data_IF_423410906928
#
_entry.id   IF_423410906928
#
_cell.length_a   1.000
_cell.length_b   1.000
_cell.length_c   1.000
_cell.angle_alpha   90.00
_cell.angle_beta   90.00
_cell.angle_gamma   90.00
#
_symmetry.space_group_name_H-M   'P 1'
#
loop_
_entity.id
_entity.type
_entity.pdbx_description
1 polymer ?
#
# COMPACT_ATOMS: atom_id res chain seq x y z
N UNK A 1 28.97 55.84 -113.61
CA UNK A 1 29.89 55.94 -112.71
C UNK A 1 28.99 56.14 -111.12
N UNK A 2 29.78 54.96 -110.09
CA UNK A 2 28.95 55.02 -108.85
C UNK A 2 30.14 56.17 -108.17
N UNK A 3 29.03 57.47 -107.69
CA UNK A 3 30.04 58.55 -106.92
C UNK A 3 29.84 57.66 -105.36
N UNK A 4 30.64 57.17 -104.78
CA UNK A 4 30.92 56.95 -102.88
C UNK A 4 30.72 59.01 -102.58
N UNK A 5 29.78 58.60 -101.84
CA UNK A 5 29.84 60.05 -100.56
C UNK A 5 30.80 59.33 -99.47
N UNK A 6 31.88 60.87 -99.32
CA UNK A 6 32.59 60.75 -98.20
C UNK A 6 31.90 60.78 -96.80
N UNK A 7 32.89 60.32 -95.69
CA UNK A 7 32.66 60.55 -94.29
C UNK A 7 31.93 61.70 -93.78
N UNK A 8 30.80 61.45 -93.77
CA UNK A 8 30.13 63.09 -93.37
C UNK A 8 30.42 63.43 -91.91
N UNK A 9 31.03 64.57 -91.72
CA UNK A 9 31.51 65.42 -90.33
C UNK A 9 29.94 66.14 -89.90
N UNK A 10 29.41 65.16 -88.49
CA UNK A 10 29.01 65.80 -87.51
C UNK A 10 29.39 66.29 -86.13
N UNK A 11 28.71 67.74 -85.98
CA UNK A 11 28.82 68.29 -84.66
C UNK A 11 27.64 67.96 -84.09
N UNK A 12 27.77 68.31 -82.64
CA UNK A 12 26.50 68.39 -81.71
C UNK A 12 25.51 69.01 -82.05
N UNK A 13 25.84 70.47 -82.77
CA UNK A 13 24.62 71.60 -83.51
C UNK A 13 23.68 70.46 -84.23
N UNK A 14 23.83 69.38 -84.69
CA UNK A 14 23.58 68.36 -85.97
C UNK A 14 22.82 67.36 -85.24
N UNK A 15 22.85 67.20 -84.05
CA UNK A 15 22.22 66.08 -83.79
C UNK A 15 21.24 66.11 -82.46
N UNK A 16 21.33 67.99 -81.93
CA UNK A 16 20.49 68.27 -80.87
C UNK A 16 18.87 67.49 -80.52
N UNK A 17 18.51 67.53 -81.87
CA UNK A 17 17.14 67.22 -81.67
C UNK A 17 16.90 65.91 -82.65
N UNK A 18 17.94 65.13 -83.15
CA UNK A 18 17.88 63.99 -83.55
C UNK A 18 16.90 62.77 -83.18
N UNK A 19 16.10 62.68 -83.77
CA UNK A 19 15.66 61.25 -83.80
C UNK A 19 15.85 59.71 -84.05
N UNK A 20 16.54 59.35 -83.28
CA UNK A 20 17.18 58.55 -83.06
C UNK A 20 16.83 56.96 -82.98
N UNK A 21 16.38 56.11 -83.79
CA UNK A 21 15.29 55.09 -83.32
C UNK A 21 16.33 54.01 -83.17
N UNK A 22 15.67 52.82 -82.85
CA UNK A 22 15.85 51.65 -82.47
C UNK A 22 16.76 51.19 -83.43
N UNK A 23 16.45 51.04 -84.75
CA UNK A 23 17.34 50.46 -85.75
C UNK A 23 18.98 51.48 -85.97
N UNK A 24 19.39 51.95 -85.46
CA UNK A 24 20.26 53.22 -85.55
C UNK A 24 21.29 52.84 -84.26
N UNK A 25 20.47 52.10 -83.60
CA UNK A 25 21.55 51.47 -82.17
C UNK A 25 21.87 50.07 -82.37
N UNK A 26 22.80 49.58 -82.72
CA UNK A 26 23.58 48.36 -83.10
C UNK A 26 23.73 48.21 -81.21
N UNK A 27 24.27 48.26 -80.36
CA UNK A 27 25.00 48.52 -79.02
C UNK A 27 25.10 49.61 -78.47
N UNK A 28 25.59 49.64 -77.47
CA UNK A 28 25.27 51.10 -76.90
C UNK A 28 26.19 50.50 -75.31
N UNK A 29 27.49 51.27 -75.36
CA UNK A 29 28.76 51.17 -74.14
C UNK A 29 28.36 52.20 -72.98
N UNK A 30 27.86 51.20 -71.75
CA UNK A 30 27.59 51.81 -71.15
C UNK A 30 28.19 52.88 -70.00
N UNK A 31 29.54 52.47 -70.39
CA UNK A 31 30.73 53.95 -69.63
C UNK A 31 30.47 55.45 -69.42
N UNK A 32 29.50 55.21 -70.10
CA UNK A 32 29.12 57.27 -70.44
C UNK A 32 27.78 57.30 -70.14
N UNK A 33 26.90 56.57 -69.25
CA UNK A 33 25.31 56.58 -69.15
C UNK A 33 25.52 56.89 -67.61
N UNK A 34 25.17 58.42 -67.49
CA UNK A 34 24.94 58.83 -66.35
C UNK A 34 23.18 59.67 -66.75
N UNK A 35 22.23 59.30 -65.47
CA UNK A 35 20.63 59.44 -65.98
C UNK A 35 20.12 60.02 -64.59
N UNK A 36 19.05 60.84 -64.91
CA UNK A 36 18.39 61.32 -63.73
C UNK A 36 17.23 59.76 -63.35
N UNK A 37 16.71 59.50 -63.96
CA UNK A 37 15.93 58.14 -63.84
C UNK A 37 15.95 57.45 -65.00
N UNK A 38 16.59 56.18 -64.91
CA UNK A 38 16.56 55.24 -65.78
C UNK A 38 14.47 54.32 -65.35
N UNK A 39 14.27 54.38 -66.60
CA UNK A 39 12.79 53.05 -66.74
C UNK A 39 13.47 52.28 -66.94
N UNK A 40 13.56 51.02 -66.00
CA UNK A 40 13.94 49.45 -66.21
C UNK A 40 12.74 48.41 -66.41
N UNK A 41 11.91 49.09 -67.07
CA UNK A 41 10.80 48.02 -66.86
C UNK A 41 11.38 47.09 -68.09
N UNK A 42 12.34 46.52 -68.57
CA UNK A 42 12.57 45.88 -69.85
C UNK A 42 13.81 45.49 -69.59
N UNK A 43 14.91 45.66 -68.67
CA UNK A 43 16.30 46.04 -68.19
C UNK A 43 16.76 44.29 -67.80
N UNK A 44 17.70 43.64 -68.16
CA UNK A 44 17.89 42.55 -67.06
C UNK A 44 20.04 42.90 -67.08
N UNK A 45 19.53 43.03 -66.02
CA UNK A 45 21.08 43.58 -65.56
C UNK A 45 21.79 41.83 -64.89
N UNK A 46 23.02 41.50 -65.51
CA UNK A 46 23.64 40.07 -65.32
C UNK A 46 24.54 40.26 -63.91
N UNK A 47 25.74 41.21 -64.01
CA UNK A 47 26.28 41.75 -62.83
C UNK A 47 26.34 42.87 -62.62
N UNK A 48 25.35 43.45 -61.55
CA UNK A 48 24.95 44.58 -60.86
C UNK A 48 25.68 44.53 -59.59
N UNK A 49 27.16 45.60 -59.66
CA UNK A 49 27.82 45.84 -58.81
C UNK A 49 27.68 47.71 -58.36
N UNK A 50 26.99 47.55 -57.13
CA UNK A 50 26.85 48.75 -56.47
C UNK A 50 26.85 48.60 -55.04
N UNK A 51 27.37 50.00 -54.78
CA UNK A 51 27.29 50.02 -53.73
C UNK A 51 26.34 50.48 -52.59
N UNK A 52 24.98 50.43 -53.21
CA UNK A 52 23.66 50.73 -52.17
C UNK A 52 22.50 50.67 -53.39
N UNK A 53 21.80 50.06 -52.77
CA UNK A 53 20.14 49.55 -53.74
C UNK A 53 19.46 49.34 -52.66
N UNK A 54 18.90 50.80 -53.22
CA UNK A 54 17.36 51.10 -52.54
C UNK A 54 16.16 50.64 -53.46
N UNK A 55 15.55 49.64 -52.85
CA UNK A 55 14.46 49.13 -53.81
C UNK A 55 13.13 48.79 -52.75
N UNK A 56 12.13 49.07 -53.85
CA UNK A 56 10.75 48.18 -52.58
C UNK A 56 10.53 46.84 -52.37
N UNK A 57 10.36 46.49 -53.22
CA UNK A 57 10.99 44.94 -53.46
C UNK A 57 11.60 44.07 -53.85
N UNK A 58 12.79 43.36 -53.42
CA UNK A 58 13.91 42.59 -54.16
C UNK A 58 12.98 41.14 -53.94
N UNK A 59 12.66 40.24 -54.84
CA UNK A 59 12.45 38.73 -54.85
C UNK A 59 13.26 37.94 -55.71
N UNK A 60 13.21 36.53 -55.27
CA UNK A 60 14.32 35.98 -55.43
C UNK A 60 15.67 36.02 -55.33
N UNK A 61 16.24 36.23 -53.80
CA UNK A 61 17.52 36.49 -53.76
C UNK A 61 18.24 35.51 -53.27
N UNK A 62 19.63 35.12 -53.85
CA UNK A 62 20.26 34.06 -53.21
C UNK A 62 21.65 34.79 -52.96
N UNK A 63 21.67 35.00 -51.27
CA UNK A 63 22.78 35.52 -50.55
C UNK A 63 23.45 34.78 -50.04
N UNK A 64 24.70 34.84 -50.38
CA UNK A 64 26.23 34.19 -49.96
C UNK A 64 26.37 35.15 -48.58
N UNK A 65 26.34 35.07 -47.39
CA UNK A 65 26.30 35.66 -46.12
C UNK A 65 25.50 36.87 -45.90
N UNK A 66 25.91 37.82 -45.30
CA UNK A 66 24.83 39.00 -44.92
C UNK A 66 24.54 39.33 -43.24
N UNK A 67 24.44 41.01 -43.14
CA UNK A 67 24.00 41.05 -41.93
C UNK A 67 22.70 41.71 -42.19
N UNK A 68 21.46 41.69 -41.32
CA UNK A 68 20.44 42.02 -41.60
C UNK A 68 20.48 42.94 -40.57
N UNK A 69 20.18 44.13 -40.39
CA UNK A 69 20.51 45.09 -38.94
C UNK A 69 19.22 45.70 -38.74
N UNK A 70 18.52 46.11 -37.33
CA UNK A 70 17.61 47.16 -37.44
C UNK A 70 17.89 48.43 -37.58
N UNK A 71 16.87 49.19 -38.33
CA UNK A 71 16.81 50.19 -39.07
C UNK A 71 16.74 51.65 -38.10
N UNK A 72 16.13 51.37 -36.78
CA UNK A 72 16.64 52.46 -35.52
C UNK A 72 17.72 52.71 -35.27
N UNK A 73 18.17 52.07 -34.31
CA UNK A 73 19.16 51.61 -33.58
C UNK A 73 20.54 51.12 -33.65
N UNK A 74 20.31 50.30 -34.93
CA UNK A 74 21.18 49.30 -35.42
C UNK A 74 22.06 48.45 -34.25
N UNK A 75 21.36 48.21 -33.22
CA UNK A 75 21.92 47.31 -32.47
C UNK A 75 21.48 46.27 -32.19
N UNK A 76 20.20 45.91 -32.75
CA UNK A 76 19.78 44.28 -33.23
C UNK A 76 20.54 43.82 -34.50
N UNK A 77 21.27 42.64 -34.51
CA UNK A 77 21.21 42.38 -36.13
C UNK A 77 20.97 40.39 -36.01
N UNK A 78 20.58 39.98 -37.32
CA UNK A 78 20.82 38.81 -37.83
C UNK A 78 21.75 38.78 -38.82
N UNK A 79 22.70 37.57 -38.49
CA UNK A 79 23.59 37.22 -39.81
C UNK A 79 23.77 35.90 -39.81
N UNK A 80 24.07 35.71 -41.46
CA UNK A 80 24.78 34.91 -41.66
C UNK A 80 25.92 34.43 -42.14
N UNK A 81 26.19 33.27 -40.90
CA UNK A 81 27.99 33.38 -40.97
C UNK A 81 28.07 32.04 -40.68
N UNK A 82 29.46 31.30 -41.84
CA UNK A 82 30.18 29.70 -41.67
C UNK A 82 28.72 28.67 -41.15
N UNK A 83 27.65 28.74 -42.20
CA UNK A 83 26.56 28.35 -42.30
C UNK A 83 25.51 28.24 -40.97
N UNK A 84 25.41 29.49 -40.15
CA UNK A 84 25.27 29.65 -39.33
C UNK A 84 24.39 30.53 -39.46
N UNK A 85 23.08 31.10 -38.59
CA UNK A 85 22.38 32.17 -38.11
C UNK A 85 22.72 32.72 -37.37
N UNK A 86 23.12 34.27 -37.08
CA UNK A 86 23.38 34.29 -35.62
C UNK A 86 22.58 35.58 -35.28
N UNK A 87 21.87 35.50 -33.91
CA UNK A 87 20.90 36.34 -33.66
C UNK A 87 21.70 37.07 -32.69
N UNK A 88 22.32 38.80 -33.09
CA UNK A 88 23.23 39.60 -32.02
C UNK A 88 22.86 41.03 -31.44
N UNK A 89 23.02 40.95 -30.42
CA UNK A 89 22.91 43.05 -29.74
C UNK A 89 24.21 42.84 -29.61
N UNK A 90 24.54 44.55 -30.66
CA UNK A 90 25.91 44.92 -31.07
C UNK A 90 26.91 43.68 -31.54
N UNK A 91 27.73 43.61 -30.85
CA UNK A 91 28.87 42.44 -31.02
C UNK A 91 28.46 41.04 -30.06
N UNK A 92 27.56 41.11 -28.95
CA UNK A 92 27.19 39.93 -28.27
C UNK A 92 26.09 39.35 -29.12
N UNK A 93 26.21 37.58 -29.15
CA UNK A 93 25.65 36.91 -29.19
C UNK A 93 24.43 36.34 -28.76
N UNK A 94 23.11 36.38 -28.53
CA UNK A 94 22.18 36.34 -28.13
C UNK A 94 21.74 35.07 -28.14
N UNK A 95 21.98 34.33 -29.55
CA UNK A 95 21.34 33.23 -29.87
C UNK A 95 21.85 32.51 -31.12
N UNK A 96 22.30 31.69 -31.53
CA UNK A 96 22.43 31.08 -32.93
C UNK A 96 21.30 29.61 -33.14
N UNK A 97 21.42 29.60 -35.04
CA UNK A 97 20.75 28.39 -35.14
C UNK A 97 21.99 28.06 -35.96
N UNK A 98 22.94 27.12 -35.77
CA UNK A 98 24.09 26.46 -35.88
C UNK A 98 23.70 24.94 -36.36
N UNK A 99 24.84 24.10 -37.30
CA UNK A 99 24.74 22.87 -37.74
C UNK A 99 25.11 21.83 -36.56
N UNK A 100 24.93 20.76 -36.09
CA UNK A 100 25.35 19.96 -35.31
C UNK A 100 26.57 18.81 -35.82
N UNK A 101 28.00 19.30 -35.48
CA UNK A 101 28.76 18.25 -36.25
C UNK A 101 29.37 16.98 -35.44
N UNK A 102 29.01 15.80 -36.33
CA UNK A 102 29.89 14.74 -35.24
C UNK A 102 30.93 14.36 -36.62
N UNK A 103 32.28 13.70 -36.40
CA UNK A 103 33.49 13.99 -36.56
C UNK A 103 33.54 14.49 -37.85
N UNK A 104 33.24 16.08 -37.43
CA UNK A 104 33.11 16.53 -38.92
C UNK A 104 32.48 16.76 -39.69
N UNK A 105 31.05 16.04 -40.27
CA UNK A 105 30.02 16.06 -40.47
C UNK A 105 28.49 16.48 -39.93
N UNK A 106 28.10 17.41 -40.71
CA UNK A 106 27.11 17.92 -40.72
C UNK A 106 25.70 16.85 -40.58
N UNK A 107 25.26 16.51 -39.13
CA UNK A 107 24.62 15.80 -38.66
C UNK A 107 22.85 16.17 -38.18
N UNK A 108 23.09 17.46 -38.17
CA UNK A 108 21.86 18.07 -37.73
C UNK A 108 21.98 19.24 -37.19
N UNK A 109 21.03 19.95 -36.86
CA UNK A 109 20.60 21.18 -36.28
C UNK A 109 20.24 22.17 -35.26
N UNK A 110 20.84 22.28 -34.62
CA UNK A 110 20.46 22.77 -33.14
C UNK A 110 20.04 24.47 -33.11
N UNK A 111 19.50 25.23 -32.30
CA UNK A 111 19.13 26.07 -31.41
C UNK A 111 19.70 26.21 -30.02
N UNK A 112 20.40 27.30 -30.22
CA UNK A 112 21.37 27.66 -28.98
C UNK A 112 21.52 29.08 -28.36
N UNK A 113 20.99 28.74 -26.88
CA UNK A 113 21.03 29.55 -26.06
C UNK A 113 22.24 30.52 -25.83
N UNK A 114 22.63 31.48 -25.48
CA UNK A 114 24.00 31.86 -25.22
C UNK A 114 23.24 32.22 -23.54
N UNK A 115 24.39 32.12 -22.42
CA UNK A 115 24.04 31.61 -21.27
C UNK A 115 23.96 33.29 -20.58
N UNK A 116 23.10 33.55 -20.16
CA UNK A 116 22.65 35.28 -20.10
C UNK A 116 21.35 35.98 -20.16
N UNK A 117 21.17 34.75 -21.07
CA UNK A 117 20.44 35.36 -22.22
C UNK A 117 18.92 34.30 -22.31
N UNK A 118 17.78 34.68 -22.26
CA UNK A 118 16.30 34.13 -22.60
C UNK A 118 15.68 33.64 -23.82
N UNK A 119 15.78 32.00 -23.92
CA UNK A 119 15.23 31.54 -25.25
C UNK A 119 13.80 31.43 -24.62
N UNK A 120 12.61 31.28 -25.47
CA UNK A 120 11.37 30.96 -24.97
C UNK A 120 10.22 30.71 -26.16
N UNK A 121 9.56 29.99 -26.17
CA UNK A 121 8.36 29.55 -26.99
C UNK A 121 6.99 30.13 -26.52
N UNK A 122 6.66 31.37 -27.01
CA UNK A 122 5.68 32.17 -26.42
C UNK A 122 4.04 32.29 -26.76
N UNK A 123 2.81 32.51 -26.51
CA UNK A 123 1.99 32.72 -27.02
C UNK A 123 1.57 34.27 -26.86
N UNK A 124 1.39 35.18 -28.21
CA UNK A 124 1.12 36.40 -28.18
C UNK A 124 -0.28 36.76 -27.53
N UNK A 125 -0.52 37.68 -26.61
CA UNK A 125 -1.61 39.03 -26.65
C UNK A 125 -2.51 39.05 -27.76
N UNK A 126 -3.71 38.89 -28.13
CA UNK A 126 -4.02 39.64 -29.29
C UNK A 126 -4.41 40.98 -29.00
N UNK A 127 -4.25 41.56 -28.33
CA UNK A 127 -4.72 43.15 -27.83
C UNK A 127 -3.37 44.21 -27.56
N UNK A 128 -1.98 43.41 -27.51
CA UNK A 128 -0.97 44.09 -27.76
C UNK A 128 0.17 43.68 -28.12
N UNK A 129 1.56 44.00 -27.17
CA UNK A 129 2.76 43.01 -27.95
C UNK A 129 3.11 42.14 -27.43
N UNK A 130 2.18 41.71 -25.88
CA UNK A 130 3.09 41.24 -24.64
C UNK A 130 2.87 39.35 -25.17
N UNK A 131 3.90 39.17 -24.60
CA UNK A 131 3.70 37.38 -24.57
C UNK A 131 4.13 36.53 -23.58
N UNK A 132 3.70 35.37 -23.05
CA UNK A 132 4.19 34.45 -22.07
C UNK A 132 4.41 33.19 -22.48
N UNK A 133 6.01 32.85 -21.79
CA UNK A 133 6.49 31.38 -22.52
C UNK A 133 5.45 30.68 -22.37
N UNK A 134 5.42 29.17 -23.00
CA UNK A 134 5.00 27.97 -22.63
C UNK A 134 5.94 26.89 -22.48
N UNK A 135 7.61 27.33 -23.42
CA UNK A 135 8.20 26.69 -23.39
C UNK A 135 9.40 27.62 -22.83
N UNK A 136 10.44 27.99 -21.87
CA UNK A 136 11.62 28.64 -22.00
C UNK A 136 13.33 27.89 -21.09
N UNK A 137 14.20 28.18 -21.94
CA UNK A 137 15.54 28.35 -21.30
C UNK A 137 15.46 29.23 -20.57
N UNK A 138 15.65 29.79 -19.15
CA UNK A 138 15.88 30.76 -18.54
C UNK A 138 17.61 31.47 -19.03
N UNK A 139 17.68 32.75 -18.40
CA UNK A 139 19.25 33.24 -18.59
C UNK A 139 20.27 32.64 -17.05
N UNK A 140 19.42 31.88 -16.52
CA UNK A 140 20.29 30.89 -15.50
C UNK A 140 20.66 29.49 -16.33
N UNK A 141 20.62 29.57 -17.35
CA UNK A 141 21.03 27.87 -17.79
C UNK A 141 21.82 27.97 -18.36
N UNK A 142 23.06 27.13 -18.40
CA UNK A 142 24.15 26.74 -18.87
C UNK A 142 24.59 25.54 -19.06
N UNK A 143 25.74 25.22 -19.93
CA UNK A 143 26.39 23.68 -19.89
C UNK A 143 26.49 22.99 -18.91
N UNK A 144 26.80 23.27 -17.89
CA UNK A 144 26.60 22.91 -16.49
C UNK A 144 25.78 23.07 -15.58
N UNK A 145 24.57 23.80 -15.99
CA UNK A 145 23.70 24.04 -15.40
C UNK A 145 22.45 23.83 -16.01
N UNK A 146 21.58 23.02 -16.66
CA UNK A 146 21.08 22.90 -17.63
C UNK A 146 19.49 23.22 -17.06
N UNK A 147 18.96 24.32 -17.03
CA UNK A 147 17.54 24.68 -16.75
C UNK A 147 16.52 25.17 -17.85
N UNK A 148 15.75 24.26 -18.36
CA UNK A 148 13.89 24.78 -19.02
C UNK A 148 12.73 24.71 -17.88
N UNK A 149 12.02 25.51 -18.12
CA UNK A 149 10.57 25.68 -17.45
C UNK A 149 9.50 25.55 -18.58
N UNK A 150 8.54 24.72 -18.64
CA UNK A 150 7.25 24.34 -18.67
C UNK A 150 6.36 25.14 -18.25
N UNK A 151 5.23 25.82 -19.13
CA UNK A 151 4.43 27.11 -18.35
C UNK A 151 2.87 26.73 -18.90
N UNK A 152 1.72 26.48 -18.05
CA UNK A 152 0.55 26.36 -18.49
C UNK A 152 0.12 24.60 -18.50
N UNK A 153 -1.10 24.63 -19.16
CA UNK A 153 -1.68 23.00 -19.07
C UNK A 153 -1.80 22.33 -20.71
N UNK A 154 -0.57 21.02 -20.17
CA UNK A 154 -0.41 20.09 -21.34
C UNK A 154 -0.89 18.89 -21.19
N UNK A 155 -0.84 18.16 -22.56
CA UNK A 155 -1.01 16.72 -22.03
C UNK A 155 -0.01 15.72 -22.75
N UNK A 156 0.10 15.19 -21.89
CA UNK A 156 1.15 13.68 -22.85
C UNK A 156 0.64 12.67 -23.26
N UNK A 157 0.52 12.55 -24.82
CA UNK A 157 -0.25 11.32 -24.93
C UNK A 157 0.78 10.53 -25.60
N UNK A 158 2.10 9.92 -24.62
CA UNK A 158 2.67 9.42 -25.05
C UNK A 158 3.52 8.32 -24.12
N UNK A 159 4.17 7.23 -24.24
CA UNK A 159 4.90 6.92 -22.69
C UNK A 159 6.41 7.85 -22.65
N UNK A 160 6.40 8.20 -21.42
CA UNK A 160 7.90 9.05 -20.79
C UNK A 160 8.79 8.15 -20.39
N UNK A 161 9.42 7.35 -20.83
CA UNK A 161 10.87 7.04 -20.06
C UNK A 161 12.23 8.30 -19.46
N UNK A 162 12.56 7.78 -18.45
CA UNK A 162 13.38 8.75 -17.34
C UNK A 162 14.59 7.36 -17.31
N UNK A 163 15.52 8.04 -17.96
CA UNK A 163 16.65 6.74 -17.93
C UNK A 163 17.66 7.25 -16.55
N UNK A 164 17.50 8.01 -15.95
CA UNK A 164 17.58 8.78 -14.42
C UNK A 164 17.18 8.89 -13.78
N UNK A 165 17.29 9.15 -12.09
CA UNK A 165 16.91 9.72 -11.20
C UNK A 165 16.00 10.67 -11.40
N UNK A 166 14.70 10.63 -11.30
CA UNK A 166 13.79 11.67 -11.40
C UNK A 166 13.31 12.65 -9.92
N UNK A 167 13.72 13.81 -9.68
CA UNK A 167 13.15 14.35 -8.19
C UNK A 167 11.88 15.64 -8.40
N UNK A 168 11.29 14.49 -8.38
CA UNK A 168 9.95 15.63 -9.20
C UNK A 168 8.73 15.50 -7.29
N UNK A 169 8.21 16.60 -7.16
CA UNK A 169 7.32 16.75 -6.66
C UNK A 169 6.08 16.41 -7.30
N UNK A 170 4.99 14.83 -7.31
CA UNK A 170 4.20 14.82 -8.55
C UNK A 170 2.56 14.55 -7.37
N UNK A 171 1.93 15.88 -7.77
CA UNK A 171 0.61 15.35 -7.48
C UNK A 171 -0.21 14.71 -8.72
N UNK A 172 -0.71 13.21 -8.31
CA UNK A 172 -1.42 12.93 -9.47
C UNK A 172 -3.18 12.98 -8.71
N UNK A 173 -4.04 13.85 -9.56
CA UNK A 173 -5.35 13.92 -9.10
C UNK A 173 -5.52 13.20 -10.26
N UNK A 174 -6.31 12.00 -10.25
CA UNK A 174 -6.96 11.31 -11.04
C UNK A 174 -8.41 10.51 -10.70
N UNK A 175 -9.67 10.80 -11.15
CA UNK A 175 -10.81 10.71 -11.48
C UNK A 175 -10.75 8.90 -11.44
N UNK A 176 -9.53 8.28 -12.19
CA UNK A 176 -9.40 6.79 -12.33
C UNK A 176 -8.36 6.24 -11.44
N UNK A 177 -8.44 4.83 -11.54
CA UNK A 177 -7.17 4.42 -10.88
C UNK A 177 -5.46 5.08 -11.25
N UNK A 178 -4.82 5.48 -10.34
CA UNK A 178 -3.41 5.83 -10.57
C UNK A 178 -2.60 4.69 -10.15
N UNK A 179 -2.47 3.82 -11.39
CA UNK A 179 -1.49 2.34 -11.48
C UNK A 179 0.13 2.76 -11.14
N UNK A 180 0.57 2.78 -10.28
CA UNK A 180 1.94 2.33 -10.16
C UNK A 180 2.67 1.34 -10.58
N UNK A 181 2.07 0.74 -12.33
CA UNK A 181 2.87 -0.78 -12.61
C UNK A 181 4.62 0.04 -12.61
N UNK A 182 5.19 -1.41 -12.58
CA UNK A 182 6.82 -1.53 -12.58
C UNK A 182 6.89 -2.05 -14.00
N UNK A 183 7.69 -1.49 -15.20
CA UNK A 183 8.25 -2.62 -15.77
C UNK A 183 9.42 -3.19 -15.57
N UNK A 184 9.13 -4.31 -15.21
CA UNK A 184 10.47 -5.17 -14.90
C UNK A 184 11.80 -5.13 -15.54
N UNK A 185 12.96 -5.07 -15.30
CA UNK A 185 14.37 -5.78 -15.94
C UNK A 185 14.98 -6.02 -14.72
N UNK A 186 14.97 -7.43 -13.98
CA UNK A 186 15.50 -8.54 -13.24
C UNK A 186 14.96 -8.90 -11.95
N UNK A 187 15.68 -10.11 -11.29
CA UNK A 187 15.03 -11.22 -10.64
C UNK A 187 15.15 -11.24 -9.30
N UNK A 188 14.78 -9.37 -8.35
CA UNK A 188 14.41 -9.48 -6.68
C UNK A 188 13.20 -8.66 -7.00
N UNK A 189 12.85 -8.77 -6.07
CA UNK A 189 11.31 -7.94 -6.11
C UNK A 189 10.96 -7.37 -4.76
N UNK A 190 11.60 -6.02 -4.40
CA UNK A 190 11.54 -5.48 -3.31
C UNK A 190 10.64 -4.11 -3.86
N UNK A 191 9.63 -3.76 -3.61
CA UNK A 191 8.98 -2.19 -3.77
C UNK A 191 9.26 -1.48 -2.17
N UNK A 192 10.19 -0.84 -2.46
CA UNK A 192 10.90 0.02 -1.06
C UNK A 192 10.06 1.51 -1.80
N UNK A 193 9.43 1.84 -0.86
CA UNK A 193 8.95 3.13 -0.38
C UNK A 193 9.81 3.35 0.66
N UNK A 194 10.96 4.48 0.30
CA UNK A 194 11.74 4.72 1.08
C UNK A 194 11.87 6.15 1.62
N UNK A 195 10.62 6.17 2.97
CA UNK A 195 10.70 7.25 3.43
C UNK A 195 11.51 7.93 4.36
N UNK A 196 12.29 8.64 3.77
CA UNK A 196 13.53 9.33 4.69
C UNK A 196 12.98 10.42 5.24
N UNK A 197 12.84 10.75 6.86
CA UNK A 197 12.67 11.33 7.93
C UNK A 197 11.34 11.36 8.81
N UNK A 198 10.50 12.52 9.01
CA UNK A 198 9.09 12.41 9.78
C UNK A 198 8.22 11.77 8.34
N UNK A 199 8.03 11.47 7.48
CA UNK A 199 6.99 11.00 6.52
C UNK A 199 6.65 9.82 7.00
N UNK A 200 5.00 9.62 6.46
CA UNK A 200 4.31 8.67 6.97
C UNK A 200 3.57 8.25 5.59
N UNK A 201 3.16 7.28 5.31
CA UNK A 201 2.06 7.10 4.20
C UNK A 201 0.58 6.74 4.62
N UNK A 202 0.11 8.11 4.33
CA UNK A 202 -1.06 8.01 4.86
C UNK A 202 -2.17 7.23 3.42
N UNK A 203 -2.85 6.31 3.92
CA UNK A 203 -3.71 6.15 2.74
C UNK A 203 -5.23 5.95 3.48
N UNK A 204 -5.71 7.11 3.16
CA UNK A 204 -7.14 7.48 3.46
C UNK A 204 -8.12 7.38 2.48
N UNK A 205 -9.10 6.17 2.79
CA UNK A 205 -10.09 6.06 1.44
C UNK A 205 -11.50 6.34 2.27
N UNK A 206 -12.75 6.32 1.40
CA UNK A 206 -13.91 5.62 2.12
C UNK A 206 -14.45 4.50 2.36
N UNK A 207 -13.07 3.37 1.66
CA UNK A 207 -13.25 1.88 1.99
C UNK A 207 -11.95 1.53 1.86
N UNK A 208 -11.98 0.61 3.05
CA UNK A 208 -10.02 0.96 4.15
C UNK A 208 -9.70 0.04 2.68
N UNK A 209 -8.24 0.31 3.74
CA UNK A 209 -6.92 -0.61 2.77
C UNK A 209 -7.27 -2.38 2.68
N UNK A 210 -7.43 -2.33 1.41
CA UNK A 210 -6.87 -4.09 0.99
C UNK A 210 -6.08 -4.18 0.69
N UNK A 211 -5.35 -5.63 0.95
CA UNK A 211 -4.09 -6.03 0.39
C UNK A 211 -4.48 -7.52 0.44
N UNK A 212 -4.47 -7.91 -1.05
CA UNK A 212 -4.95 -9.09 -1.84
C UNK A 212 -3.70 -9.97 -2.34
N UNK A 213 -4.17 -10.81 -1.94
CA UNK A 213 -2.70 -12.10 -2.76
C UNK A 213 -4.14 -13.02 -3.84
N UNK A 214 -3.58 -12.91 -4.89
CA UNK A 214 -4.34 -13.46 -5.83
C UNK A 214 -3.91 -14.81 -6.20
N UNK A 215 -2.72 -15.52 -5.39
CA UNK A 215 -2.05 -17.06 -5.82
C UNK A 215 -2.74 -18.27 -4.58
N UNK A 216 -2.72 -19.23 -4.87
CA UNK A 216 -3.26 -20.15 -4.30
C UNK A 216 -1.97 -20.23 -2.98
N UNK A 217 -1.83 -19.97 -1.60
CA UNK A 217 -0.93 -20.19 -1.07
C UNK A 217 -1.36 -19.26 0.48
N UNK A 218 -0.59 -19.21 0.99
CA UNK A 218 -0.79 -18.41 2.22
C UNK A 218 -0.45 -17.03 2.48
N UNK A 219 -1.05 -16.00 2.21
CA UNK A 219 -0.50 -14.33 2.24
C UNK A 219 -0.08 -14.29 3.56
N UNK A 220 0.87 -14.47 3.84
CA UNK A 220 2.29 -13.49 4.82
C UNK A 220 2.24 -12.09 4.64
N UNK A 221 0.89 -11.77 5.51
CA UNK A 221 1.61 -10.18 5.63
C UNK A 221 2.17 -9.76 7.01
N UNK A 222 3.29 -10.15 7.47
CA UNK A 222 4.18 -9.60 8.53
C UNK A 222 3.89 -7.83 8.62
N UNK A 223 3.40 -7.15 8.91
CA UNK A 223 3.63 -5.91 9.14
C UNK A 223 5.30 -6.13 10.06
N UNK A 224 6.66 -6.54 9.63
CA UNK A 224 8.17 -6.60 10.47
C UNK A 224 8.55 -5.18 10.37
N UNK A 225 8.46 -4.96 11.04
CA UNK A 225 10.57 -3.87 11.35
C UNK A 225 11.15 -4.41 11.61
N UNK A 226 11.99 -4.21 10.54
CA UNK A 226 13.41 -4.58 10.45
C UNK A 226 14.25 -3.18 10.28
N UNK A 227 15.69 -3.59 11.06
CA UNK A 227 16.29 -2.52 10.78
C UNK A 227 17.79 -3.28 10.07
N UNK A 228 18.87 -2.88 9.12
CA UNK A 228 19.43 -3.81 8.61
C UNK A 228 19.46 -5.35 8.65
N UNK A 229 18.68 -5.78 7.72
CA UNK A 229 18.25 -7.30 8.14
C UNK A 229 18.35 -7.88 9.41
N UNK A 230 17.93 -7.33 10.79
CA UNK A 230 17.58 -7.79 11.63
C UNK A 230 16.26 -7.24 12.03
N UNK A 231 15.57 -8.51 12.56
CA UNK A 231 13.82 -8.45 13.32
C UNK A 231 14.05 -7.36 14.36
N UNK A 232 14.12 -6.22 14.50
CA UNK A 232 13.77 -5.16 15.60
C UNK A 232 13.06 -5.99 16.73
N UNK A 233 13.90 -6.20 17.85
CA UNK A 233 13.19 -7.10 18.94
C UNK A 233 12.76 -6.02 20.05
N UNK A 234 12.43 -4.57 20.05
CA UNK A 234 11.63 -3.81 20.63
C UNK A 234 10.33 -3.35 20.45
N UNK A 235 9.75 -3.25 21.51
CA UNK A 235 8.11 -3.06 21.86
C UNK A 235 7.60 -2.61 20.88
N UNK A 236 7.65 -3.15 19.62
CA UNK A 236 6.31 -2.93 18.39
C UNK A 236 5.25 -3.44 19.03
N UNK A 237 4.18 -2.04 19.36
CA UNK A 237 2.80 -2.19 19.97
C UNK A 237 2.10 -1.99 18.60
N UNK A 238 1.75 -3.52 17.99
CA UNK A 238 0.69 -3.37 17.40
C UNK A 238 -0.53 -3.04 18.03
N UNK A 239 -1.27 -2.04 18.19
CA UNK A 239 -2.27 -1.25 19.05
C UNK A 239 -3.40 -1.59 17.90
N UNK A 240 -4.14 -2.48 17.96
CA UNK A 240 -5.23 -2.84 17.16
C UNK A 240 -6.51 -2.20 18.01
N UNK A 241 -6.90 -0.96 17.57
CA UNK A 241 -8.13 0.01 18.80
C UNK A 241 -8.68 -0.18 17.21
N UNK A 242 -9.82 -1.09 18.59
CA UNK A 242 -11.34 -0.97 17.84
C UNK A 242 -12.23 -0.10 18.87
N UNK A 243 -12.61 1.05 18.21
CA UNK A 243 -13.81 1.80 18.62
C UNK A 243 -14.93 1.18 19.10
N UNK A 244 -16.01 1.91 19.86
CA UNK A 244 -16.72 1.74 20.39
C UNK A 244 -18.08 1.14 19.03
N UNK A 245 -18.35 0.15 18.89
CA UNK A 245 -19.79 -1.07 18.24
C UNK A 245 -18.25 -1.96 17.75
N UNK A 246 -17.53 -2.03 17.19
CA UNK A 246 -17.15 -3.02 16.23
C UNK A 246 -16.69 -3.92 16.72
N UNK A 247 -16.36 -5.49 16.87
CA UNK A 247 -16.00 -6.65 16.44
C UNK A 247 -14.66 -7.23 16.03
N UNK A 248 -13.69 -7.55 16.99
CA UNK A 248 -12.53 -8.54 16.49
C UNK A 248 -12.90 -9.85 16.28
N UNK A 249 -12.79 -10.42 15.15
CA UNK A 249 -13.31 -11.83 14.35
C UNK A 249 -11.83 -12.76 13.91
N UNK A 250 -11.29 -13.29 14.60
CA UNK A 250 -10.28 -14.24 14.28
C UNK A 250 -10.73 -15.47 14.04
N UNK A 251 -10.85 -15.58 12.50
CA UNK A 251 -10.82 -16.89 11.61
C UNK A 251 -9.87 -17.91 11.54
N UNK A 252 -9.42 -19.41 12.62
CA UNK A 252 -8.06 -19.81 12.80
C UNK A 252 -8.39 -21.06 13.93
N UNK A 253 -8.09 -22.18 12.86
CA UNK A 253 -8.36 -23.34 13.62
C UNK A 253 -7.01 -23.43 14.86
N UNK A 254 -6.37 -22.14 15.28
CA UNK A 254 -6.01 -21.99 16.53
C UNK A 254 -5.65 -20.95 16.89
N UNK A 255 -5.88 -20.31 18.00
CA UNK A 255 -5.51 -19.02 18.95
C UNK A 255 -4.91 -19.09 20.05
N UNK A 256 -3.69 -18.83 19.69
CA UNK A 256 -2.74 -18.84 21.12
C UNK A 256 -2.29 -17.83 21.92
N UNK A 257 -2.49 -17.02 23.23
CA UNK A 257 -2.23 -16.36 23.94
C UNK A 257 -0.77 -16.44 24.66
N UNK A 258 0.53 -16.39 24.36
CA UNK A 258 1.32 -16.23 25.02
C UNK A 258 2.53 -15.58 25.70
N UNK A 259 3.12 -15.80 26.84
CA UNK A 259 3.47 -15.02 27.27
C UNK A 259 4.89 -15.39 27.35
N UNK A 260 6.27 -15.01 26.22
CA UNK A 260 7.53 -15.07 26.43
C UNK A 260 7.39 -16.53 25.22
N UNK A 261 8.52 -16.13 24.24
CA UNK A 261 9.75 -16.74 23.47
C UNK A 261 8.89 -17.77 22.31
N UNK A 262 9.31 -17.81 21.39
CA UNK A 262 8.97 -18.17 19.88
C UNK A 262 9.23 -19.55 19.34
N UNK A 263 8.76 -20.23 20.35
CA UNK A 263 8.53 -21.59 20.12
C UNK A 263 7.21 -22.41 20.06
N UNK A 264 6.64 -22.75 18.83
CA UNK A 264 5.82 -24.03 18.51
C UNK A 264 5.99 -25.21 18.88
N UNK A 265 6.72 -25.36 19.77
CA UNK A 265 7.35 -26.56 20.15
C UNK A 265 8.03 -26.54 21.57
N UNK A 266 8.22 -25.62 22.51
CA UNK A 266 9.07 -25.05 23.66
C UNK A 266 8.12 -25.98 24.78
N UNK A 267 8.45 -26.44 25.73
CA UNK A 267 7.48 -27.38 26.77
C UNK A 267 7.46 -26.22 28.00
N UNK A 268 6.88 -25.79 27.69
CA UNK A 268 5.68 -24.77 28.58
C UNK A 268 5.78 -23.07 28.58
N UNK A 269 5.07 -22.27 27.30
CA UNK A 269 5.08 -21.27 27.45
C UNK A 269 3.99 -20.71 28.35
N UNK A 270 3.63 -19.74 29.32
CA UNK A 270 2.76 -19.65 30.61
C UNK A 270 1.17 -18.90 29.45
N UNK A 271 0.71 -19.69 28.42
CA UNK A 271 -0.27 -19.12 27.07
C UNK A 271 -1.13 -20.28 27.79
N UNK A 272 -2.38 -19.67 27.15
CA UNK A 272 -3.49 -20.72 26.25
C UNK A 272 -3.90 -21.01 25.08
N UNK A 273 -4.51 -22.32 24.24
CA UNK A 273 -4.71 -22.30 22.80
C UNK A 273 -6.47 -22.23 23.35
N UNK A 274 -6.46 -21.89 22.64
CA UNK A 274 -8.15 -22.05 22.15
C UNK A 274 -7.55 -23.15 20.52
N UNK A 275 -8.26 -24.03 20.26
CA UNK A 275 -8.22 -24.93 19.51
C UNK A 275 -8.53 -26.31 19.39
N UNK A 276 -8.34 -27.44 18.12
CA UNK A 276 -8.95 -28.25 17.90
C UNK A 276 -7.62 -29.58 17.72
N UNK A 277 -8.75 -30.56 18.67
CA UNK A 277 -7.91 -32.22 18.00
C UNK A 277 -8.43 -33.09 17.83
N UNK A 278 -9.05 -32.70 16.58
CA UNK A 278 -10.37 -33.25 15.99
C UNK A 278 -12.05 -32.83 17.14
N UNK A 279 -11.21 -32.56 17.97
CA UNK A 279 -12.45 -31.97 18.93
C UNK A 279 -12.19 -30.21 19.50
N UNK A 280 -12.95 -29.51 19.77
CA UNK A 280 -12.49 -28.36 19.87
C UNK A 280 -12.26 -27.90 21.26
N UNK A 281 -11.02 -27.50 22.07
CA UNK A 281 -10.93 -27.61 23.50
C UNK A 281 -10.36 -26.26 23.62
N UNK A 282 -10.00 -26.43 24.84
CA UNK A 282 -9.23 -25.26 25.76
C UNK A 282 -7.95 -25.87 26.19
N UNK A 283 -6.83 -25.30 25.99
CA UNK A 283 -6.09 -26.32 27.13
C UNK A 283 -4.19 -25.72 26.92
N UNK A 284 -3.85 -25.91 28.31
CA UNK A 284 -2.62 -25.44 28.88
C UNK A 284 -1.69 -26.25 29.53
N UNK A 285 -0.51 -26.59 29.10
CA UNK A 285 0.11 -27.39 30.24
C UNK A 285 0.50 -26.79 31.36
N UNK A 286 0.44 -25.06 31.16
CA UNK A 286 1.46 -24.39 32.11
C UNK A 286 0.22 -24.62 33.55
N UNK A 287 -1.14 -24.61 32.86
CA UNK A 287 -2.50 -25.03 34.05
C UNK A 287 -2.27 -26.47 34.92
N UNK A 288 -2.17 -27.08 33.82
CA UNK A 288 -2.18 -28.54 33.99
C UNK A 288 -0.65 -29.00 34.85
N UNK A 289 -0.06 -28.32 34.62
CA UNK A 289 1.52 -28.82 35.88
C UNK A 289 1.47 -27.89 37.21
N UNK A 290 0.44 -27.33 37.78
CA UNK A 290 0.21 -25.77 38.27
C UNK A 290 -0.75 -26.88 39.28
N UNK A 291 0.20 -27.63 40.20
CA UNK A 291 -0.34 -28.19 41.71
C UNK A 291 -0.89 -27.37 42.52
N UNK A 292 -1.69 -27.30 43.51
CA UNK A 292 -2.37 -26.73 44.41
C UNK A 292 -2.77 -27.65 45.46
N UNK A 293 -2.99 -27.70 47.04
CA UNK A 293 -3.31 -28.76 47.76
C UNK A 293 -5.04 -28.09 48.28
N UNK A 294 -5.72 -27.06 47.27
CA UNK A 294 -7.27 -26.49 47.26
C UNK A 294 -7.86 -27.03 46.40
N UNK A 295 -9.22 -27.64 46.30
CA UNK A 295 -9.94 -27.96 45.87
C UNK A 295 -9.90 -27.51 44.61
N UNK A 296 -10.35 -28.33 43.29
CA UNK A 296 -10.54 -27.67 42.24
C UNK A 296 -12.13 -27.29 41.87
N UNK A 297 -12.68 -25.80 42.07
CA UNK A 297 -14.16 -25.83 41.78
C UNK A 297 -14.30 -25.29 40.78
N UNK A 298 -14.36 -25.51 39.33
CA UNK A 298 -14.83 -25.66 38.03
C UNK A 298 -16.28 -25.82 37.92
N UNK A 299 -17.03 -25.62 37.34
CA UNK A 299 -18.53 -25.97 36.34
C UNK A 299 -18.39 -25.24 35.04
N UNK A 300 -18.88 -26.15 34.30
CA UNK A 300 -19.57 -25.92 32.85
C UNK A 300 -20.99 -26.11 32.38
N UNK A 301 -21.47 -24.67 32.41
CA UNK A 301 -22.88 -24.33 32.12
C UNK A 301 -23.39 -24.59 30.78
N UNK A 302 -24.71 -24.86 30.56
CA UNK A 302 -24.94 -25.24 29.39
C UNK A 302 -25.10 -24.37 28.58
N UNK A 303 -24.45 -23.42 28.75
CA UNK A 303 -24.13 -22.32 27.21
C UNK A 303 -22.94 -22.11 27.09
N UNK A 304 -21.85 -23.44 27.76
CA UNK A 304 -20.60 -23.54 27.16
C UNK A 304 -19.86 -22.41 28.51
N UNK A 305 -20.27 -21.67 29.29
CA UNK A 305 -19.02 -20.70 30.14
C UNK A 305 -19.06 -21.53 31.12
N UNK A 306 -17.20 -21.15 31.32
CA UNK A 306 -16.73 -21.38 32.61
C UNK A 306 -17.24 -20.91 33.79
N UNK A 307 -17.79 -21.35 35.20
CA UNK A 307 -17.92 -20.52 35.99
C UNK A 307 -17.40 -21.69 37.45
N UNK A 308 -17.35 -20.82 38.54
CA UNK A 308 -17.39 -21.40 39.65
C UNK A 308 -18.08 -21.81 40.70
N UNK A 309 -17.68 -23.84 41.44
CA UNK A 309 -18.74 -23.70 42.28
C UNK A 309 -18.65 -23.32 43.60
N UNK A 310 -19.63 -23.36 43.88
CA UNK A 310 -19.38 -22.40 45.58
C UNK A 310 -20.37 -22.94 46.33
N UNK A 311 -19.96 -22.97 48.14
CA UNK A 311 -21.13 -23.77 48.89
C UNK A 311 -20.83 -22.74 50.48
N UNK A 312 -20.85 -21.68 50.21
CA UNK A 312 -20.34 -20.92 51.36
C UNK A 312 -21.79 -19.97 51.39
N UNK A 313 -22.05 -20.13 53.13
CA UNK A 313 -23.93 -19.48 53.24
C UNK A 313 -24.01 -18.04 52.68
N UNK A 314 -22.97 -17.12 52.21
CA UNK A 314 -23.00 -16.16 51.98
C UNK A 314 -23.16 -15.87 49.82
N UNK A 315 -23.77 -17.32 49.26
CA UNK A 315 -23.87 -17.63 48.09
C UNK A 315 -25.52 -18.83 48.36
N UNK A 316 -25.99 -18.39 49.05
CA UNK A 316 -27.25 -19.11 49.43
C UNK A 316 -28.46 -18.84 49.98
N UNK A 317 -29.53 -18.79 49.90
CA UNK A 317 -31.04 -18.42 50.49
C UNK A 317 -31.71 -19.48 51.14
N UNK A 318 -32.81 -19.57 51.97
CA UNK A 318 -33.42 -20.37 52.22
C UNK A 318 -32.99 -21.84 52.80
N UNK A 319 -31.96 -21.49 53.51
CA UNK A 319 -31.71 -23.02 54.34
C UNK A 319 -32.31 -23.83 55.32
N UNK A 320 -32.86 -25.11 54.86
CA UNK A 320 -33.52 -25.99 55.41
C UNK A 320 -33.12 -27.32 56.06
N UNK A 321 -33.66 -27.98 56.78
CA UNK A 321 -33.43 -29.55 56.67
C UNK A 321 -33.91 -30.02 55.41
N UNK A 322 -33.04 -31.07 54.97
CA UNK A 322 -33.74 -32.05 53.57
C UNK A 322 -34.37 -33.30 54.74
N UNK A 323 -35.28 -33.26 54.66
CA UNK A 323 -36.17 -34.85 55.75
C UNK A 323 -36.51 -35.41 54.44
N UNK A 324 -36.63 -35.36 53.54
CA UNK A 324 -36.77 -36.24 52.35
C UNK A 324 -35.73 -37.07 51.75
N UNK A 325 -34.78 -36.19 52.06
CA UNK A 325 -32.82 -37.03 51.55
C UNK A 325 -33.14 -38.13 53.00
N UNK A 326 -33.48 -37.12 54.12
CA UNK A 326 -33.25 -38.43 55.07
C UNK A 326 -33.86 -39.69 55.44
N UNK A 327 -35.47 -39.43 55.16
CA UNK A 327 -36.38 -40.52 54.67
C UNK A 327 -36.23 -41.81 53.50
N UNK A 328 -35.35 -41.15 52.95
CA UNK A 328 -34.68 -42.13 51.19
C UNK A 328 -33.63 -42.66 51.63
N UNK A 329 -32.66 -41.90 52.38
CA UNK A 329 -31.28 -42.44 51.99
C UNK A 329 -30.95 -43.79 52.30
N UNK A 330 -31.59 -44.89 53.16
CA UNK A 330 -31.11 -46.32 53.19
C UNK A 330 -31.44 -46.98 51.51
N UNK A 331 -32.26 -46.08 51.00
CA UNK A 331 -32.78 -46.81 49.47
C UNK A 331 -31.17 -46.66 48.18
N UNK A 332 -29.97 -45.98 48.87
CA UNK A 332 -29.05 -45.70 48.11
C UNK A 332 -28.21 -46.92 48.17
N UNK A 333 -28.27 -47.98 49.66
CA UNK A 333 -27.87 -49.26 49.66
C UNK A 333 -28.47 -49.91 48.78
N UNK A 334 -29.69 -50.10 48.02
CA UNK A 334 -30.13 -51.26 46.50
C UNK A 334 -28.83 -50.29 45.51
N UNK A 335 -27.94 -49.57 45.60
CA UNK A 335 -27.85 -49.58 44.05
C UNK A 335 -25.93 -50.04 44.21
N UNK A 336 -26.22 -50.91 43.26
CA UNK A 336 -24.64 -51.21 43.41
C UNK A 336 -23.51 -50.62 42.22
N UNK A 337 -22.44 -50.97 42.30
CA UNK A 337 -21.23 -50.06 41.27
C UNK A 337 -21.45 -50.46 40.01
N UNK A 338 -20.98 -49.99 39.27
CA UNK A 338 -21.04 -50.20 37.46
C UNK A 338 -19.47 -50.26 37.56
N UNK A 339 -20.06 -50.93 35.71
CA UNK A 339 -18.04 -50.52 35.12
C UNK A 339 -18.34 -50.66 33.95
N UNK A 340 -17.80 -49.78 32.93
CA UNK A 340 -18.26 -49.57 31.60
C UNK A 340 -16.72 -48.50 30.32
N UNK A 341 -17.04 -48.84 29.52
CA UNK A 341 -15.87 -47.95 28.92
C UNK A 341 -16.68 -46.74 27.78
N UNK A 342 -15.52 -46.18 27.80
CA UNK A 342 -16.21 -44.77 27.63
C UNK A 342 -16.69 -44.53 25.58
N UNK A 343 -17.88 -44.75 25.72
CA UNK A 343 -18.55 -44.24 24.04
C UNK A 343 -17.54 -43.66 23.13
N UNK A 344 -16.52 -42.23 23.65
CA UNK A 344 -16.24 -41.13 22.34
C UNK A 344 -14.73 -41.31 22.09
N UNK A 345 -14.39 -42.26 23.69
CA UNK A 345 -12.60 -42.32 23.60
C UNK A 345 -12.71 -43.89 22.73
N UNK A 346 -13.38 -44.36 22.40
CA UNK A 346 -13.52 -46.02 21.14
C UNK A 346 -13.93 -45.21 20.18
N UNK A 347 -15.02 -44.01 19.47
CA UNK A 347 -14.91 -44.08 18.62
C UNK A 347 -13.97 -42.93 18.04
N UNK A 348 -12.92 -42.71 18.93
CA UNK A 348 -11.37 -41.85 19.13
C UNK A 348 -10.32 -42.75 18.66
N UNK A 349 -10.76 -43.94 18.80
CA UNK A 349 -9.40 -44.96 18.61
C UNK A 349 -8.49 -45.25 19.90
N UNK A 350 -8.90 -44.32 20.93
CA UNK A 350 -8.28 -44.28 22.23
C UNK A 350 -7.98 -46.13 22.89
N UNK A 351 -7.19 -46.47 23.79
CA UNK A 351 -6.98 -47.84 24.53
C UNK A 351 -8.45 -48.14 25.30
N UNK A 352 -8.82 -48.98 25.41
CA UNK A 352 -9.77 -49.87 26.13
C UNK A 352 -9.81 -49.60 27.97
N UNK A 353 -9.72 -48.00 28.34
CA UNK A 353 -9.56 -48.66 29.80
C UNK A 353 -10.99 -48.89 30.49
N UNK A 354 -10.81 -49.49 31.26
CA UNK A 354 -12.35 -49.96 32.13
C UNK A 354 -12.35 -48.97 33.18
N UNK A 355 -13.61 -48.31 33.29
CA UNK A 355 -13.93 -47.04 34.56
C UNK A 355 -15.16 -47.73 35.47
N UNK A 356 -14.82 -47.05 36.65
CA UNK A 356 -15.57 -48.05 37.80
C UNK A 356 -16.72 -46.84 38.17
N UNK A 357 -17.57 -47.06 39.02
CA UNK A 357 -18.65 -46.01 39.36
C UNK A 357 -19.86 -46.51 39.79
N UNK A 358 -20.88 -45.34 39.48
CA UNK A 358 -22.50 -45.60 39.60
C UNK A 358 -22.85 -44.89 38.37
N UNK A 359 -23.91 -45.11 38.15
CA UNK A 359 -24.69 -44.57 36.59
C UNK A 359 -25.96 -43.82 37.28
N UNK A 360 -25.88 -42.42 36.86
CA UNK A 360 -26.67 -41.74 37.40
C UNK A 360 -28.56 -42.16 36.97
N UNK A 361 -28.62 -43.27 35.83
CA UNK A 361 -30.18 -43.72 35.76
C UNK A 361 -30.05 -44.01 36.93
N UNK A 362 -29.67 -45.29 37.88
CA UNK A 362 -29.52 -45.79 38.77
C UNK A 362 -30.45 -45.34 39.88
N UNK A 363 -29.82 -43.76 39.83
CA UNK A 363 -30.21 -43.12 41.07
C UNK A 363 -31.87 -42.93 40.91
N UNK A 364 -31.99 -42.21 39.59
CA UNK A 364 -33.30 -41.67 38.68
C UNK A 364 -34.20 -42.68 39.06
N UNK A 365 -34.37 -43.77 38.77
CA UNK A 365 -34.69 -44.91 39.01
C UNK A 365 -35.31 -45.30 40.74
N UNK A 366 -34.31 -45.10 41.90
CA UNK A 366 -34.38 -45.33 43.13
C UNK A 366 -35.19 -43.60 43.69
N UNK A 367 -35.14 -42.88 42.69
CA UNK A 367 -36.23 -41.57 43.98
C UNK A 367 -35.34 -40.57 44.10
N UNK A 368 -33.97 -40.99 44.02
CA UNK A 368 -32.74 -40.25 44.97
C UNK A 368 -32.04 -38.77 43.56
N UNK A 369 -33.22 -38.31 43.62
CA UNK A 369 -32.79 -37.03 42.57
C UNK A 369 -31.91 -35.98 42.70
N UNK A 370 -31.49 -35.56 44.06
CA UNK A 370 -31.01 -34.64 44.14
C UNK A 370 -29.54 -34.77 44.31
N UNK A 371 -29.31 -36.05 43.84
CA UNK A 371 -27.82 -36.25 43.00
C UNK A 371 -27.88 -36.35 41.86
N UNK A 372 -29.04 -36.75 41.22
CA UNK A 372 -28.83 -36.89 39.26
C UNK A 372 -28.78 -35.10 38.84
N UNK A 373 -27.83 -35.10 37.99
CA UNK A 373 -28.10 -34.11 37.39
C UNK A 373 -28.69 -34.01 35.93
N UNK A 374 -29.28 -33.33 35.72
CA UNK A 374 -30.80 -33.14 34.22
C UNK A 374 -29.92 -32.05 33.46
N UNK A 375 -30.07 -32.52 32.30
CA UNK A 375 -30.22 -31.59 31.07
C UNK A 375 -31.85 -30.37 30.96
N UNK A 376 -31.27 -29.77 29.94
CA UNK A 376 -32.32 -28.53 29.94
C UNK A 376 -33.93 -29.74 29.19
N UNK A 377 -33.97 -30.27 28.89
CA UNK A 377 -34.83 -31.53 28.41
C UNK A 377 -35.61 -32.55 29.37
N UNK A 378 -34.71 -32.21 30.37
CA UNK A 378 -35.15 -32.95 31.32
C UNK A 378 -34.72 -34.71 31.83
N UNK A 379 -33.97 -34.77 30.42
CA UNK A 379 -33.13 -36.04 30.66
C UNK A 379 -32.12 -36.22 31.44
N UNK A 380 -31.66 -37.60 31.82
CA UNK A 380 -30.06 -37.38 33.36
C UNK A 380 -28.93 -37.46 32.17
N UNK A 381 -28.24 -36.32 32.64
CA UNK A 381 -26.91 -36.03 32.52
C UNK A 381 -25.56 -36.39 32.83
N UNK A 382 -25.65 -36.73 34.30
CA UNK A 382 -24.72 -37.02 34.95
C UNK A 382 -25.14 -37.06 37.02
N UNK A 383 -24.12 -37.55 37.68
CA UNK A 383 -24.14 -38.34 38.97
C UNK A 383 -23.45 -37.09 39.82
N UNK A 384 -23.69 -36.00 40.87
CA UNK A 384 -23.29 -35.22 41.76
C UNK A 384 -23.05 -36.69 42.78
N UNK A 385 -21.62 -36.56 42.77
CA UNK A 385 -20.57 -37.87 43.41
C UNK A 385 -20.07 -37.28 44.90
N UNK A 386 -19.89 -36.18 44.59
CA UNK A 386 -20.09 -35.11 46.01
C UNK A 386 -20.86 -35.06 46.86
N UNK A 387 -21.74 -35.35 46.29
CA UNK A 387 -23.29 -35.11 47.38
C UNK A 387 -23.75 -36.61 48.01
N UNK A 388 -23.57 -37.71 47.44
CA UNK A 388 -23.52 -39.14 48.13
C UNK A 388 -23.21 -39.02 49.34
N UNK A 389 -22.33 -38.33 49.70
CA UNK A 389 -21.93 -38.15 51.17
C UNK A 389 -22.79 -38.08 51.68
N UNK A 390 -23.71 -37.22 51.66
CA UNK A 390 -25.09 -36.96 52.22
C UNK A 390 -26.12 -37.86 52.71
N UNK A 391 -26.22 -39.08 51.91
CA UNK A 391 -26.96 -39.69 52.06
C UNK A 391 -26.35 -40.90 52.95
N UNK A 392 -24.72 -41.48 53.14
CA UNK A 392 -23.92 -42.07 53.15
C UNK A 392 -23.89 -41.33 54.98
N UNK A 393 -23.86 -40.50 54.98
CA UNK A 393 -23.59 -39.72 56.46
C UNK A 393 -25.11 -40.08 57.67
N UNK A 394 -25.97 -39.85 56.58
CA UNK A 394 -27.34 -40.13 57.07
C UNK A 394 -27.87 -41.87 57.50
N UNK A 395 -27.29 -42.66 56.54
CA UNK A 395 -27.17 -43.71 56.92
C UNK A 395 -26.41 -44.28 58.14
N UNK A 396 -24.94 -43.82 57.52
CA UNK A 396 -23.72 -43.83 58.80
C UNK A 396 -24.38 -43.85 60.64
N UNK A 397 -25.11 -42.56 60.46
CA UNK A 397 -25.64 -41.66 61.56
C UNK A 397 -26.61 -42.96 62.29
N UNK A 398 -27.23 -43.36 61.38
CA UNK A 398 -28.65 -44.70 61.88
C UNK A 398 -28.08 -45.77 62.21
N UNK A 399 -26.71 -46.31 61.24
CA UNK A 399 -26.29 -47.16 62.12
C UNK A 399 -25.33 -47.31 63.36
N UNK A 400 -24.73 -45.81 63.28
CA UNK A 400 -24.12 -45.85 65.11
C UNK A 400 -25.14 -45.79 65.80
N UNK A 401 -26.39 -45.27 65.76
CA UNK A 401 -27.14 -45.35 66.50
C UNK A 401 -27.96 -46.92 66.73
N UNK A 402 -28.24 -47.66 65.91
CA UNK A 402 -28.57 -48.94 66.11
C UNK A 402 -27.26 -49.91 66.84
N UNK A 403 -26.18 -49.51 66.46
CA UNK A 403 -25.25 -50.29 66.90
C UNK A 403 -24.81 -49.89 68.36
N UNK A 404 -25.03 -48.84 68.62
CA UNK A 404 -25.08 -48.61 69.83
C UNK A 404 -26.25 -48.91 70.88
N UNK A 405 -27.42 -49.15 70.44
CA UNK A 405 -28.95 -49.97 70.89
C UNK A 405 -28.40 -51.57 71.18
N UNK A 406 -27.53 -52.09 70.15
CA UNK A 406 -27.09 -53.18 70.13
C UNK A 406 -26.38 -53.49 70.99
N UNK A 407 -25.32 -52.77 71.41
CA UNK A 407 -24.16 -52.67 72.66
C UNK A 407 -24.54 -53.10 74.18
N UNK A 408 -25.70 -51.57 74.09
CA UNK A 408 -26.37 -51.53 75.19
C UNK A 408 -27.25 -53.28 75.87
N UNK A 409 -28.22 -53.23 74.83
CA UNK A 409 -28.78 -54.95 74.36
C UNK A 409 -27.78 -56.08 75.15
N UNK A 410 -26.47 -56.05 74.26
CA UNK A 410 -26.21 -57.25 74.86
C UNK A 410 -25.54 -57.09 76.36
N UNK A 411 -25.09 -55.99 76.67
CA UNK A 411 -24.23 -55.69 77.62
C UNK A 411 -25.55 -56.13 78.79
N UNK A 412 -26.64 -55.74 78.56
CA UNK A 412 -28.17 -56.18 79.53
C UNK A 412 -28.32 -57.54 79.25
N UNK A 413 -27.94 -57.99 78.47
CA UNK A 413 -28.27 -59.74 78.38
C UNK A 413 -27.03 -60.41 78.85
N UNK A 414 -25.67 -60.07 78.78
CA UNK A 414 -24.48 -60.75 79.70
C UNK A 414 -24.78 -60.49 80.98
N UNK A 415 -25.13 -59.12 81.32
CA UNK A 415 -25.47 -59.31 83.41
C UNK A 415 -26.62 -59.97 83.54
N UNK A 416 -27.71 -60.45 82.77
CA UNK A 416 -28.74 -61.54 82.76
C UNK A 416 -28.21 -62.64 82.67
N UNK A 417 -27.28 -63.35 82.19
CA UNK A 417 -26.76 -64.56 81.65
C UNK A 417 -26.00 -64.66 83.09
N UNK A 418 -25.21 -63.74 83.64
CA UNK A 418 -24.10 -63.61 84.70
C UNK A 418 -24.66 -64.21 86.13
N UNK A 419 -26.22 -63.70 85.78
CA UNK A 419 -26.96 -63.83 87.55
C UNK A 419 -27.67 -64.79 87.20
N UNK A 420 -27.94 -65.53 85.80
CA UNK A 420 -28.40 -66.75 86.07
C UNK A 420 -27.36 -68.07 86.10
N UNK A 421 -26.15 -67.41 85.59
CA UNK A 421 -25.07 -68.57 85.99
C UNK A 421 -24.45 -68.78 87.53
N UNK A 422 -24.90 -67.54 88.55
CA UNK A 422 -24.74 -67.60 89.81
C UNK A 422 -25.52 -67.92 90.45
N UNK A 423 -27.01 -68.73 89.85
CA UNK A 423 -28.41 -69.24 90.75
C UNK A 423 -28.32 -70.51 90.68
#
# INVERSE_FOLDING_TARGET
MCTSIANLAVSTAQIADAAITDAKIGSLSATKITTGTLNAANVNIINLNANSIVSGTLNAIDLTGGKITQSDSGEYSMELLKGSIYFRRSTNELARIQPIYISKEPVGLAIVQMPGEVFSINTGSATDTTSMPIFQIPDTSSRTNMEWKMYGLGNVDAIVNFNNTVNAKLRFVSTNTVEAKRIVTGNKDSYVMQMDGNNYLSIEGEYGVRIKHNQSGTLYTPIEARYNNTKIATTTTINLNVTSGANMTLKTDRLELNNGGDSYYSNAPAGVTLGMDSTPRIWSMAIYNRTYSSASNMFITSAGTIGRSTSARKYKEDIQVAEEVISKAKRLLSILPSSWYDKAEIARGGKAQRYYGFVADDFDLKGLKEVVLYGSSGQVEGLAYDRLTMYQNVILSDHEQEIQSLKNEVDQLKNKVRELEAA
#
